data_IF_377073583881
#
_entry.id   IF_377073583881
#
_cell.length_a   1.000
_cell.length_b   1.000
_cell.length_c   1.000
_cell.angle_alpha   90.00
_cell.angle_beta   90.00
_cell.angle_gamma   90.00
#
_symmetry.space_group_name_H-M   'P 1'
#
loop_
_entity.id
_entity.type
_entity.pdbx_description
1 polymer ?
#
# COMPACT_ATOMS: atom_id res chain seq x y z
N UNK A 1 27.30 12.41 56.28
CA UNK A 1 28.91 11.90 57.48
C UNK A 1 28.75 10.61 57.38
N UNK A 2 29.72 9.80 57.30
CA UNK A 2 30.17 8.39 58.12
C UNK A 2 29.79 7.35 57.20
N UNK A 3 30.09 6.33 57.02
CA UNK A 3 30.39 4.98 56.52
C UNK A 3 29.98 4.04 57.54
N UNK A 4 29.31 3.04 57.24
CA UNK A 4 29.73 1.35 57.35
C UNK A 4 28.94 0.53 56.22
N UNK A 5 30.67 -0.55 55.65
CA UNK A 5 30.26 -1.63 55.10
C UNK A 5 29.44 -2.55 55.70
N UNK A 6 28.94 -3.45 55.04
CA UNK A 6 28.81 -5.32 55.40
C UNK A 6 28.64 -6.11 53.90
N UNK A 7 29.94 -7.17 54.24
CA UNK A 7 30.36 -7.79 52.96
C UNK A 7 29.19 -8.85 52.39
N UNK A 8 29.40 -8.21 50.92
CA UNK A 8 28.72 -9.83 50.38
C UNK A 8 29.36 -10.73 50.40
N UNK A 9 28.90 -11.67 50.35
CA UNK A 9 30.21 -13.00 50.04
C UNK A 9 29.61 -13.12 48.78
N UNK A 10 30.89 -13.81 47.78
CA UNK A 10 30.83 -14.36 46.23
C UNK A 10 29.98 -15.61 46.76
N UNK A 11 29.06 -15.81 45.55
CA UNK A 11 28.21 -17.07 44.74
C UNK A 11 28.81 -17.08 43.35
N UNK A 12 29.79 -17.37 43.29
CA UNK A 12 30.26 -17.74 42.02
C UNK A 12 29.51 -18.65 41.05
N UNK A 13 28.35 -17.75 40.58
CA UNK A 13 26.87 -19.12 39.85
C UNK A 13 27.69 -18.77 38.20
N UNK A 14 27.89 -20.15 37.77
CA UNK A 14 28.38 -20.37 36.43
C UNK A 14 27.08 -20.10 35.46
N UNK A 15 27.01 -19.28 34.91
CA UNK A 15 26.43 -18.57 33.93
C UNK A 15 26.32 -19.32 32.42
N UNK A 16 25.97 -20.49 32.50
CA UNK A 16 26.05 -21.23 30.69
C UNK A 16 25.19 -20.40 30.12
N UNK A 17 26.14 -19.60 29.32
CA UNK A 17 25.74 -19.30 28.26
C UNK A 17 24.99 -20.03 27.08
N UNK A 18 24.09 -20.10 27.25
CA UNK A 18 23.21 -21.07 26.32
C UNK A 18 23.50 -20.33 25.17
N UNK A 19 24.63 -20.26 24.35
CA UNK A 19 23.91 -19.78 22.98
C UNK A 19 23.07 -20.24 22.38
N UNK A 20 22.20 -19.95 22.86
CA UNK A 20 20.36 -20.51 22.11
C UNK A 20 20.87 -19.73 20.52
N UNK A 21 20.75 -20.71 19.50
CA UNK A 21 20.99 -20.25 18.12
C UNK A 21 19.59 -20.12 17.83
N UNK A 22 18.87 -18.78 18.03
CA UNK A 22 17.79 -18.55 17.63
C UNK A 22 17.56 -19.37 15.87
N UNK A 23 16.46 -19.96 15.92
CA UNK A 23 16.42 -20.63 14.31
C UNK A 23 16.31 -19.26 13.29
N UNK A 24 17.61 -18.77 12.38
CA UNK A 24 17.82 -18.01 11.34
C UNK A 24 16.37 -18.07 10.55
N UNK A 25 15.15 -17.41 10.82
CA UNK A 25 14.17 -17.10 9.62
C UNK A 25 14.46 -17.33 8.53
N UNK A 26 13.69 -17.75 7.63
CA UNK A 26 14.20 -17.39 6.14
C UNK A 26 13.78 -16.08 5.46
N UNK A 27 14.53 -15.53 5.20
CA UNK A 27 14.50 -13.99 4.63
C UNK A 27 13.27 -13.99 3.09
N UNK A 28 12.20 -13.45 3.57
CA UNK A 28 11.20 -13.31 2.40
C UNK A 28 11.91 -11.98 1.77
N UNK A 29 11.95 -12.38 0.35
CA UNK A 29 12.77 -11.81 -0.66
C UNK A 29 12.69 -11.78 -1.76
N UNK A 30 11.32 -12.32 -2.58
CA UNK A 30 10.93 -12.54 -3.59
C UNK A 30 10.13 -11.39 -3.76
N UNK A 31 9.57 -10.56 -5.06
CA UNK A 31 8.98 -9.86 -5.77
C UNK A 31 7.95 -10.44 -6.30
N UNK A 32 6.60 -10.58 -5.88
CA UNK A 32 5.34 -10.52 -7.01
C UNK A 32 5.03 -9.40 -7.89
N UNK A 33 4.50 -9.48 -8.69
CA UNK A 33 3.90 -8.23 -9.97
C UNK A 33 3.06 -9.34 -10.46
N UNK A 34 1.60 -8.20 -10.52
CA UNK A 34 0.50 -8.22 -11.55
C UNK A 34 -0.12 -6.88 -11.98
N UNK A 35 0.12 -6.91 -13.45
CA UNK A 35 -0.39 -5.78 -13.94
C UNK A 35 -1.43 -6.27 -15.21
N UNK A 36 -2.43 -5.39 -15.73
CA UNK A 36 -3.41 -5.12 -16.57
C UNK A 36 -3.25 -4.42 -17.61
N UNK A 37 -3.02 -4.39 -19.12
CA UNK A 37 -3.40 -3.56 -19.61
C UNK A 37 -4.18 -3.71 -20.41
N UNK A 38 -4.74 -5.13 -20.85
CA UNK A 38 -5.89 -5.37 -21.87
C UNK A 38 -7.14 -5.86 -20.99
N UNK A 39 -7.58 -5.11 -20.75
CA UNK A 39 -9.41 -5.47 -20.20
C UNK A 39 -10.36 -5.17 -21.48
N UNK A 40 -11.10 -5.80 -21.24
CA UNK A 40 -11.97 -6.05 -21.76
C UNK A 40 -13.49 -5.27 -21.58
N UNK A 41 -12.99 -4.54 -20.64
CA UNK A 41 -14.17 -3.26 -20.28
C UNK A 41 -13.05 -2.27 -20.61
N UNK A 42 -12.29 -1.76 -20.92
CA UNK A 42 -11.52 -0.92 -21.60
C UNK A 42 -9.97 -0.91 -21.30
N UNK A 43 -9.14 -1.18 -22.52
CA UNK A 43 -8.01 -0.75 -22.02
C UNK A 43 -7.28 -0.01 -21.41
N UNK A 44 -6.05 -0.18 -20.41
CA UNK A 44 -4.95 0.44 -20.45
C UNK A 44 -4.00 0.52 -20.61
N UNK A 45 -2.64 1.81 -20.59
CA UNK A 45 -1.41 1.32 -21.08
C UNK A 45 -0.92 1.40 -19.56
N UNK A 46 0.49 0.96 -20.14
CA UNK A 46 1.80 1.73 -19.07
C UNK A 46 1.45 0.30 -18.32
N UNK A 47 0.27 0.13 -17.10
CA UNK A 47 0.41 -0.71 -16.10
C UNK A 47 1.99 -2.31 -16.08
N UNK A 48 2.30 -2.79 -17.26
CA UNK A 48 3.18 -3.72 -17.31
C UNK A 48 4.48 -2.95 -17.10
N UNK A 49 4.49 -1.55 -17.93
CA UNK A 49 6.13 -1.23 -17.84
C UNK A 49 5.97 -0.39 -16.12
N UNK A 50 5.30 -0.32 -15.70
CA UNK A 50 5.40 0.12 -14.12
C UNK A 50 5.80 -0.86 -13.03
N UNK A 51 5.62 -2.02 -13.25
CA UNK A 51 4.97 -3.13 -12.57
C UNK A 51 6.87 -3.98 -12.93
N UNK A 52 6.73 -4.11 -14.00
CA UNK A 52 8.36 -4.64 -15.13
C UNK A 52 9.53 -3.67 -14.47
N UNK A 53 9.11 -2.64 -14.61
CA UNK A 53 9.93 -1.44 -14.40
C UNK A 53 10.56 -0.97 -13.34
N UNK A 54 9.29 -1.56 -12.18
CA UNK A 54 9.69 -1.82 -10.44
C UNK A 54 10.83 -3.07 -10.12
N UNK A 55 10.28 -4.13 -10.46
CA UNK A 55 10.87 -5.40 -10.84
C UNK A 55 12.29 -5.62 -11.02
N UNK A 56 12.11 -5.46 -12.43
CA UNK A 56 13.46 -5.42 -13.27
C UNK A 56 14.67 -4.66 -12.50
N UNK A 57 14.41 -3.69 -11.89
CA UNK A 57 15.12 -2.48 -11.37
C UNK A 57 15.54 -3.34 -9.68
N UNK A 58 14.86 -3.82 -8.90
CA UNK A 58 14.69 -4.02 -7.65
C UNK A 58 16.33 -5.25 -7.71
N UNK A 59 15.86 -6.33 -8.44
CA UNK A 59 16.81 -7.45 -9.12
C UNK A 59 18.02 -6.93 -9.37
N UNK A 60 18.38 -6.05 -10.26
CA UNK A 60 19.08 -5.22 -10.55
C UNK A 60 20.06 -5.02 -9.39
N UNK A 61 19.83 -4.97 -8.38
CA UNK A 61 21.21 -5.22 -7.13
C UNK A 61 20.39 -6.65 -6.15
N UNK A 62 21.75 -6.83 -5.60
CA UNK A 62 21.30 -8.00 -4.67
C UNK A 62 20.40 -7.74 -3.19
N UNK A 63 19.50 -8.76 -2.75
CA UNK A 63 18.74 -8.69 -2.05
C UNK A 63 17.44 -9.35 -2.10
N UNK A 64 16.65 -8.98 -3.37
CA UNK A 64 15.52 -9.30 -3.56
C UNK A 64 15.67 -10.79 -4.96
N UNK A 65 14.93 -11.51 -4.86
CA UNK A 65 14.40 -12.51 -5.85
C UNK A 65 13.39 -12.79 -6.55
N UNK A 66 13.37 -13.49 -7.81
CA UNK A 66 12.16 -13.04 -8.32
C UNK A 66 11.14 -14.12 -8.19
N UNK A 67 9.58 -13.23 -7.64
CA UNK A 67 8.76 -13.93 -7.29
C UNK A 67 7.83 -13.97 -8.85
N UNK A 68 6.49 -14.41 -8.31
CA UNK A 68 5.68 -14.51 -9.80
C UNK A 68 5.53 -13.23 -10.74
N UNK A 69 4.98 -13.39 -11.74
CA UNK A 69 4.52 -12.41 -12.88
C UNK A 69 3.42 -12.77 -13.54
N UNK A 70 2.63 -12.08 -13.01
CA UNK A 70 1.47 -12.22 -14.32
C UNK A 70 0.89 -11.33 -14.82
N UNK A 71 0.38 -11.04 -16.03
CA UNK A 71 -0.11 -9.81 -16.57
C UNK A 71 -1.25 -10.12 -17.82
N UNK A 72 -2.15 -9.35 -17.82
CA UNK A 72 -3.34 -9.19 -19.20
C UNK A 72 -4.21 -10.28 -17.95
N UNK A 73 -4.36 -11.48 -18.96
CA UNK A 73 -5.82 -12.31 -19.27
C UNK A 73 -5.03 -13.07 -17.80
N UNK A 74 -3.96 -13.08 -17.31
CA UNK A 74 -3.69 -14.42 -16.61
C UNK A 74 -3.58 -13.59 -15.13
N UNK A 75 -4.42 -12.61 -14.36
CA UNK A 75 -4.41 -11.56 -13.95
C UNK A 75 -5.65 -12.13 -13.44
N UNK A 76 -5.81 -13.26 -11.87
CA UNK A 76 -7.53 -13.52 -11.66
C UNK A 76 -8.07 -13.04 -10.36
N UNK A 77 -9.17 -12.80 -9.86
CA UNK A 77 -9.77 -12.40 -8.89
C UNK A 77 -8.94 -13.19 -7.69
N UNK A 78 -8.61 -14.36 -7.62
CA UNK A 78 -8.43 -15.07 -6.70
C UNK A 78 -6.90 -14.99 -6.52
N UNK A 79 -5.90 -14.51 -7.24
CA UNK A 79 -5.22 -14.12 -6.68
C UNK A 79 -4.67 -12.86 -5.71
N UNK A 80 -6.00 -12.02 -5.34
CA UNK A 80 -5.99 -11.32 -4.25
C UNK A 80 -6.55 -11.81 -3.09
N UNK A 81 -7.84 -12.64 -3.52
CA UNK A 81 -8.85 -13.10 -2.56
C UNK A 81 -7.83 -14.43 -1.37
N UNK A 82 -8.47 -14.21 -0.15
CA UNK A 82 -8.28 -15.06 0.54
C UNK A 82 -9.14 -16.24 0.65
N UNK A 83 -7.97 -17.74 0.59
CA UNK A 83 -9.17 -18.89 0.66
C UNK A 83 -9.63 -19.14 2.09
N UNK A 84 -9.35 -18.45 3.30
CA UNK A 84 -10.42 -18.61 4.74
C UNK A 84 -11.26 -17.45 4.36
N UNK A 85 -11.40 -16.63 3.36
CA UNK A 85 -12.56 -16.01 3.07
C UNK A 85 -13.76 -16.03 2.17
N UNK A 86 -12.82 -16.35 0.77
CA UNK A 86 -13.85 -17.02 -0.38
C UNK A 86 -13.20 -18.38 -0.64
N UNK A 87 -14.34 -18.93 -0.64
CA UNK A 87 -14.25 -20.37 -0.97
C UNK A 87 -13.56 -20.49 -2.91
N UNK A 88 -12.52 -21.06 -2.76
CA UNK A 88 -11.40 -21.31 -4.28
C UNK A 88 -10.68 -19.98 -4.39
N UNK A 89 -10.67 -19.11 -3.30
CA UNK A 89 -9.12 -18.34 -3.51
C UNK A 89 -8.16 -18.66 -3.39
N UNK A 90 -6.55 -18.00 -3.95
CA UNK A 90 -5.26 -18.56 -4.15
C UNK A 90 -4.35 -17.54 -3.73
N UNK A 91 -4.74 -16.11 -3.11
CA UNK A 91 -3.97 -15.34 -2.50
C UNK A 91 -2.47 -15.85 -2.51
N UNK A 92 -2.45 -16.92 -1.46
CA UNK A 92 -1.23 -17.69 -1.28
C UNK A 92 -0.09 -18.42 -1.95
N UNK A 93 -0.43 -18.21 -3.84
CA UNK A 93 -0.01 -19.03 -4.26
C UNK A 93 0.52 -18.18 -5.20
N UNK A 94 -0.23 -16.78 -5.40
CA UNK A 94 0.66 -15.54 -6.39
C UNK A 94 0.39 -14.36 -5.85
N UNK A 95 -0.79 -13.33 -5.25
CA UNK A 95 -0.13 -11.98 -4.98
C UNK A 95 0.25 -12.13 -3.65
N UNK A 96 -0.35 -12.04 -2.55
CA UNK A 96 0.64 -12.36 -0.93
C UNK A 96 1.17 -13.95 -0.87
N UNK A 97 2.06 -14.28 -1.62
CA UNK A 97 3.05 -15.71 -1.87
C UNK A 97 3.86 -15.42 -0.72
N UNK A 98 3.32 -16.86 0.27
CA UNK A 98 4.80 -17.06 1.38
C UNK A 98 6.36 -17.03 0.77
N UNK A 99 6.99 -16.33 1.37
CA UNK A 99 8.52 -16.09 0.60
C UNK A 99 8.88 -14.55 -0.08
N UNK A 100 8.28 -14.58 -0.44
CA UNK A 100 8.02 -12.79 -0.60
C UNK A 100 7.88 -11.80 0.25
N UNK A 101 8.51 -10.74 0.26
CA UNK A 101 8.60 -9.53 0.69
C UNK A 101 7.09 -8.16 -0.05
N UNK A 102 7.19 -8.48 -1.75
CA UNK A 102 6.45 -7.25 -1.31
C UNK A 102 5.58 -7.93 -2.76
N UNK A 103 4.38 -7.48 -3.01
CA UNK A 103 3.58 -7.58 -4.15
C UNK A 103 3.09 -5.94 -4.62
N UNK A 104 3.11 -5.73 -5.81
CA UNK A 104 2.83 -5.34 -6.84
C UNK A 104 1.91 -5.19 -7.67
N UNK A 105 0.79 -4.69 -7.65
CA UNK A 105 -0.55 -4.68 -8.45
C UNK A 105 -0.57 -3.09 -9.32
N UNK A 106 -0.50 -3.39 -10.41
CA UNK A 106 -1.17 -1.97 -11.59
C UNK A 106 -1.93 -2.41 -12.33
N UNK A 107 -3.42 -1.70 -12.27
CA UNK A 107 -4.20 -1.57 -13.24
C UNK A 107 -5.43 -1.05 -13.02
N UNK A 108 -6.72 -1.28 -13.00
CA UNK A 108 -7.94 -0.54 -13.13
C UNK A 108 -8.08 -0.94 -11.72
N UNK A 109 -8.90 0.52 -11.19
CA UNK A 109 -9.87 0.68 -9.83
C UNK A 109 -11.48 1.05 -9.84
N UNK A 110 -11.94 1.29 -8.84
CA UNK A 110 -13.61 1.65 -8.94
C UNK A 110 -13.43 3.08 -8.54
N UNK A 111 -14.29 3.99 -9.58
CA UNK A 111 -14.17 5.34 -9.36
C UNK A 111 -15.74 6.15 -8.77
N UNK A 112 -15.79 4.77 -8.28
CA UNK A 112 -17.98 4.77 -7.81
C UNK A 112 -18.11 5.98 -6.50
N UNK A 113 -17.27 6.68 -5.73
CA UNK A 113 -16.99 7.22 -4.65
C UNK A 113 -17.14 8.71 -4.98
N UNK A 114 -16.83 8.93 -6.05
CA UNK A 114 -16.94 10.88 -6.75
C UNK A 114 -18.12 11.22 -6.84
N UNK A 115 -19.33 12.19 -6.61
CA UNK A 115 -20.65 12.46 -7.23
C UNK A 115 -19.92 13.58 -7.73
N UNK A 116 -20.79 14.82 -8.57
CA UNK A 116 -21.10 15.86 -9.28
C UNK A 116 -21.48 16.71 -8.38
N UNK A 117 -21.40 16.49 -7.46
CA UNK A 117 -22.11 17.84 -6.26
C UNK A 117 -20.85 18.02 -5.87
N UNK A 118 -20.57 19.77 -6.38
CA UNK A 118 -19.49 20.64 -5.79
C UNK A 118 -19.92 20.72 -4.15
N UNK A 119 -18.79 20.98 -3.60
CA UNK A 119 -18.65 21.64 -2.16
C UNK A 119 -17.36 22.75 -1.88
N UNK A 120 -17.73 23.23 -0.87
CA UNK A 120 -16.21 23.99 -0.11
C UNK A 120 -16.34 23.82 1.08
N UNK A 121 -16.82 22.37 1.76
CA UNK A 121 -16.66 22.13 3.28
C UNK A 121 -16.99 20.71 2.88
N UNK A 122 -16.65 19.65 3.80
CA UNK A 122 -17.26 18.29 3.95
C UNK A 122 -18.65 18.68 4.72
N UNK A 123 -18.66 19.53 5.58
CA UNK A 123 -20.66 19.91 6.15
C UNK A 123 -21.59 19.97 5.12
N UNK A 124 -20.54 20.78 3.92
CA UNK A 124 -21.57 20.93 2.60
C UNK A 124 -21.93 19.54 1.38
N UNK A 125 -21.51 18.82 2.08
CA UNK A 125 -21.67 17.41 1.39
C UNK A 125 -23.18 16.45 2.15
N UNK A 126 -24.05 15.99 1.42
CA UNK A 126 -24.49 15.16 1.68
C UNK A 126 -24.46 13.85 2.32
N UNK A 127 -25.61 14.32 3.62
CA UNK A 127 -25.64 12.56 4.16
C UNK A 127 -25.87 11.82 3.52
N UNK A 128 -25.20 10.33 3.49
CA UNK A 128 -25.89 9.25 3.19
C UNK A 128 -25.09 7.92 4.26
N UNK A 129 -26.56 8.07 4.61
CA UNK A 129 -26.20 6.56 5.53
C UNK A 129 -25.65 5.59 5.39
N UNK A 130 -24.47 5.14 6.82
CA UNK A 130 -23.21 4.36 6.77
C UNK A 130 -22.38 4.57 5.81
N UNK A 131 -22.08 5.95 5.19
CA UNK A 131 -20.62 5.92 3.64
C UNK A 131 -20.05 7.53 4.95
N UNK A 132 -18.67 7.60 5.15
CA UNK A 132 -18.26 9.04 5.41
C UNK A 132 -18.25 9.32 4.25
N UNK A 133 -18.05 10.95 4.47
CA UNK A 133 -18.56 12.08 3.91
C UNK A 133 -16.77 12.84 3.61
N UNK A 134 -16.46 13.20 2.41
CA UNK A 134 -15.29 14.06 2.55
C UNK A 134 -15.47 15.40 0.84
N UNK A 135 -15.18 16.73 1.36
CA UNK A 135 -15.32 17.21 0.55
C UNK A 135 -13.70 17.54 -0.27
N UNK A 136 -13.40 16.75 -1.38
CA UNK A 136 -11.89 16.60 -1.69
C UNK A 136 -11.68 17.86 -2.68
N UNK A 137 -11.02 18.30 -2.56
CA UNK A 137 -10.36 19.47 -3.36
C UNK A 137 -10.39 19.10 -4.94
N UNK A 138 -11.05 19.71 -5.68
CA UNK A 138 -10.96 19.37 -7.78
C UNK A 138 -10.70 19.85 -8.47
N UNK A 139 -10.54 19.94 -9.50
CA UNK A 139 -9.43 20.63 -11.07
C UNK A 139 -10.04 21.27 -11.73
N UNK A 140 -11.74 20.90 -12.01
CA UNK A 140 -12.54 21.40 -12.95
C UNK A 140 -12.95 22.88 -13.16
N UNK A 141 -12.76 24.18 -11.92
CA UNK A 141 -12.87 25.75 -12.14
C UNK A 141 -11.38 26.03 -11.98
N UNK A 142 -11.47 27.38 -12.61
CA UNK A 142 -10.66 28.66 -11.88
C UNK A 142 -11.27 29.19 -10.63
N UNK A 143 -12.62 28.93 -10.48
CA UNK A 143 -13.25 29.77 -9.18
C UNK A 143 -13.22 29.09 -8.24
N UNK A 144 -12.27 29.18 -7.59
CA UNK A 144 -12.33 29.28 -5.92
C UNK A 144 -11.75 27.48 -5.71
N UNK A 145 -11.95 27.54 -4.14
CA UNK A 145 -11.54 27.05 -3.05
C UNK A 145 -13.39 25.80 -3.27
N UNK A 146 -13.72 25.30 -4.89
CA UNK A 146 -14.25 24.18 -4.94
C UNK A 146 -13.67 22.62 -4.97
N UNK A 147 -14.32 21.63 -3.98
CA UNK A 147 -14.38 20.72 -4.02
C UNK A 147 -15.44 19.92 -5.28
N UNK A 148 -15.30 18.55 -4.97
CA UNK A 148 -16.24 17.58 -5.28
C UNK A 148 -16.87 16.77 -3.34
N UNK A 149 -17.85 16.10 -3.91
CA UNK A 149 -18.23 15.23 -2.55
C UNK A 149 -17.82 13.49 -2.41
N UNK A 150 -17.17 13.35 -1.95
CA UNK A 150 -16.49 11.94 -1.94
C UNK A 150 -16.87 10.95 -1.09
N UNK A 151 -16.91 9.78 -1.03
CA UNK A 151 -17.67 8.98 0.13
C UNK A 151 -17.29 7.78 0.05
N UNK A 152 -16.98 7.32 1.23
CA UNK A 152 -16.25 5.77 1.78
C UNK A 152 -17.13 4.58 0.68
N UNK A 153 -16.43 4.10 -0.12
CA UNK A 153 -16.83 3.21 -1.34
C UNK A 153 -15.93 1.84 -0.87
N UNK A 154 -16.64 0.59 -1.16
CA UNK A 154 -15.57 0.24 -1.19
C UNK A 154 -14.57 -0.15 -2.42
N UNK A 155 -13.64 -0.51 -2.35
CA UNK A 155 -12.35 -0.79 -3.36
C UNK A 155 -11.92 -1.28 -3.67
N UNK A 156 -12.29 -1.49 -5.22
CA UNK A 156 -11.94 -3.05 -6.07
C UNK A 156 -10.35 -2.46 -6.70
N UNK A 157 -9.68 -3.56 -7.04
CA UNK A 157 -9.25 -4.14 -8.15
C UNK A 157 -9.92 -4.63 -9.12
N UNK A 158 -9.67 -4.09 -10.06
CA UNK A 158 -10.39 -4.53 -11.09
C UNK A 158 -9.47 -5.79 -12.33
N UNK A 159 -10.17 -6.92 -12.61
CA UNK A 159 -8.97 -7.95 -13.42
C UNK A 159 -9.72 -8.31 -14.10
N UNK A 160 -9.07 -8.84 -15.50
CA UNK A 160 -9.90 -9.40 -16.57
C UNK A 160 -8.97 -10.64 -16.90
N UNK A 161 -9.82 -12.11 -16.64
CA UNK A 161 -9.13 -13.56 -16.43
C UNK A 161 -9.38 -13.60 -18.30
N UNK A 162 -8.71 -13.71 -18.94
CA UNK A 162 -8.51 -14.16 -20.15
C UNK A 162 -8.99 -12.76 -21.04
N UNK A 163 -8.89 -11.95 -20.99
CA UNK A 163 -9.86 -11.10 -21.85
C UNK A 163 -11.47 -10.77 -21.95
N UNK A 164 -11.77 -11.50 -21.42
CA UNK A 164 -13.55 -11.68 -21.66
C UNK A 164 -14.56 -11.39 -21.00
N UNK A 165 -14.15 -11.09 -19.40
CA UNK A 165 -15.15 -9.83 -18.35
C UNK A 165 -13.85 -9.34 -17.49
N UNK A 166 -14.50 -8.06 -17.50
CA UNK A 166 -13.80 -7.27 -16.01
C UNK A 166 -14.09 -7.95 -14.63
N UNK A 167 -13.93 -8.06 -13.79
CA UNK A 167 -14.49 -8.44 -12.56
C UNK A 167 -13.64 -7.97 -11.20
N UNK A 168 -13.95 -7.61 -10.85
CA UNK A 168 -13.86 -6.81 -9.23
C UNK A 168 -13.22 -7.22 -8.22
N UNK A 169 -12.26 -7.20 -7.75
CA UNK A 169 -11.52 -7.90 -6.15
C UNK A 169 -11.90 -6.79 -5.19
N UNK A 170 -13.25 -6.64 -4.12
CA UNK A 170 -12.83 -6.03 -3.19
C UNK A 170 -11.77 -5.83 -1.74
N UNK A 171 -11.23 -5.31 -1.75
CA UNK A 171 -10.47 -5.38 -0.60
C UNK A 171 -10.41 -3.98 0.58
N UNK A 172 -11.71 -3.34 0.28
CA UNK A 172 -12.31 -3.00 1.69
C UNK A 172 -13.31 -3.48 2.47
N UNK A 173 -14.08 -4.45 1.70
CA UNK A 173 -14.83 -5.95 2.23
C UNK A 173 -14.36 -7.07 2.95
N UNK A 174 -13.27 -7.30 3.15
CA UNK A 174 -12.39 -8.13 3.96
C UNK A 174 -12.14 -9.31 3.05
N UNK A 175 -12.68 -9.72 1.66
CA UNK A 175 -12.18 -11.13 1.07
C UNK A 175 -10.92 -10.91 0.87
N UNK A 176 -10.12 -9.85 0.97
CA UNK A 176 -8.74 -9.88 1.32
C UNK A 176 -7.95 -9.85 2.04
N UNK A 177 -7.05 -10.35 2.51
CA UNK A 177 -5.87 -10.69 3.21
C UNK A 177 -4.59 -10.50 3.19
N UNK A 178 -3.88 -9.66 3.08
CA UNK A 178 -2.38 -9.58 2.79
C UNK A 178 -1.70 -9.37 4.02
N UNK A 179 -0.32 -10.58 4.00
CA UNK A 179 0.73 -10.56 4.74
C UNK A 179 0.47 -11.35 6.10
N UNK A 180 -0.49 -12.82 5.74
CA UNK A 180 -0.78 -13.59 6.91
C UNK A 180 0.61 -13.98 6.73
N UNK A 181 1.10 -14.12 8.29
CA UNK A 181 2.49 -15.08 8.43
C UNK A 181 2.38 -16.15 9.43
N UNK A 182 2.72 -17.05 9.39
CA UNK A 182 2.61 -18.26 10.22
C UNK A 182 3.62 -18.09 11.53
N UNK A 183 4.15 -16.87 11.75
CA UNK A 183 5.07 -16.53 12.30
C UNK A 183 5.42 -15.07 13.22
N UNK A 184 4.27 -14.63 12.77
CA UNK A 184 4.01 -13.19 13.31
C UNK A 184 2.23 -13.55 14.09
N UNK A 185 2.58 -13.58 15.39
CA UNK A 185 1.24 -13.84 16.28
C UNK A 185 0.40 -12.74 16.57
N UNK A 186 -0.87 -12.79 16.41
CA UNK A 186 -1.42 -13.90 17.22
C UNK A 186 -1.98 -13.99 15.39
N UNK A 187 -2.00 -15.15 14.61
CA UNK A 187 -2.48 -15.76 13.56
C UNK A 187 -4.06 -15.80 13.24
N UNK A 188 -4.44 -15.12 14.36
CA UNK A 188 -6.27 -14.86 14.29
C UNK A 188 -6.27 -13.23 13.71
N UNK A 189 -5.28 -11.90 13.55
CA UNK A 189 -5.78 -11.02 13.46
C UNK A 189 -7.45 -11.10 12.09
N UNK A 190 -8.23 -10.76 12.11
CA UNK A 190 -9.09 -10.21 10.97
C UNK A 190 -9.40 -11.73 10.89
N UNK A 191 -8.81 -12.85 11.06
CA UNK A 191 -8.60 -14.12 10.21
C UNK A 191 -7.51 -14.23 9.52
N UNK A 192 -6.69 -13.20 9.35
CA UNK A 192 -5.09 -13.72 9.03
C UNK A 192 -5.12 -15.56 9.06
N UNK A 193 -5.05 -16.13 7.75
CA UNK A 193 -4.42 -17.12 8.29
C UNK A 193 -3.02 -17.11 8.35
N UNK A 194 -2.52 -18.27 7.74
CA UNK A 194 -0.79 -18.50 7.72
C UNK A 194 -0.20 -18.78 6.73
N UNK A 195 -1.16 -18.25 5.13
CA UNK A 195 -0.63 -19.02 4.09
C UNK A 195 -0.54 -17.49 3.02
N UNK A 196 0.21 -16.36 3.92
CA UNK A 196 0.57 -15.26 2.52
C UNK A 196 2.02 -15.29 3.40
N UNK A 197 2.93 -14.07 3.27
CA UNK A 197 3.43 -13.42 3.51
C UNK A 197 4.40 -12.24 2.89
N UNK A 198 3.35 -11.32 2.94
CA UNK A 198 4.14 -9.99 1.98
C UNK A 198 4.23 -8.81 2.93
N UNK A 199 5.25 -8.49 2.78
CA UNK A 199 5.42 -6.98 4.15
C UNK A 199 4.48 -6.05 3.39
N UNK A 200 5.22 -5.51 1.99
CA UNK A 200 4.61 -4.49 1.18
C UNK A 200 3.59 -5.17 0.14
N UNK A 201 2.44 -4.15 0.02
CA UNK A 201 1.55 -4.14 -0.91
C UNK A 201 1.78 -2.84 -2.11
N UNK A 202 1.99 -3.10 -3.03
CA UNK A 202 2.08 -1.43 -4.07
C UNK A 202 0.36 -1.74 -4.76
N UNK A 203 -0.23 -0.96 -4.57
CA UNK A 203 -1.61 -1.12 -5.41
C UNK A 203 -1.94 0.27 -6.13
N UNK A 204 -1.21 -0.16 -7.19
CA UNK A 204 -1.56 1.29 -8.20
C UNK A 204 -2.46 0.97 -9.42
N UNK A 205 -3.37 1.24 -8.95
CA UNK A 205 -5.01 1.29 -9.92
C UNK A 205 -5.20 2.63 -10.00
N UNK A 206 -6.05 2.77 -10.93
CA UNK A 206 -7.09 4.02 -11.60
C UNK A 206 -7.58 4.23 -10.27
N UNK A 207 -8.11 5.35 -9.94
CA UNK A 207 -9.01 5.56 -8.97
C UNK A 207 -8.29 5.19 -7.70
N UNK A 208 -7.26 5.10 -7.03
CA UNK A 208 -6.67 4.45 -5.94
C UNK A 208 -7.82 5.17 -4.29
N UNK A 209 -6.65 5.14 -3.79
CA UNK A 209 -8.33 5.58 -2.18
C UNK A 209 -7.88 6.27 -1.79
N UNK A 210 -9.30 7.43 -1.62
CA UNK A 210 -9.71 8.43 -1.63
C UNK A 210 -9.01 9.18 -0.15
N UNK A 211 -8.75 10.09 -0.49
CA UNK A 211 -8.25 11.66 0.70
C UNK A 211 -9.27 11.31 1.73
N UNK A 212 -8.53 11.28 3.07
CA UNK A 212 -9.21 10.83 4.75
C UNK A 212 -10.18 9.53 4.62
N UNK A 213 -10.00 8.57 3.77
CA UNK A 213 -11.08 7.38 3.86
C UNK A 213 -10.59 6.12 3.84
N UNK A 214 -9.36 6.23 4.08
CA UNK A 214 -8.24 5.15 3.76
C UNK A 214 -8.36 4.29 4.52
N UNK A 215 -8.80 4.45 5.94
CA UNK A 215 -9.18 3.59 7.04
C UNK A 215 -10.56 3.12 6.42
N UNK A 216 -11.55 2.93 6.29
CA UNK A 216 -12.68 2.71 5.64
C UNK A 216 -12.39 1.82 4.44
N UNK A 217 -11.26 2.30 3.57
CA UNK A 217 -11.20 1.33 2.44
C UNK A 217 -9.96 0.02 2.48
N UNK A 218 -9.17 0.43 3.20
CA UNK A 218 -7.96 -0.80 3.18
C UNK A 218 -7.95 -1.21 5.10
N UNK A 219 -8.35 -0.92 6.02
CA UNK A 219 -8.18 -1.81 7.25
C UNK A 219 -8.26 -3.32 7.40
N UNK A 220 -9.12 -3.59 5.66
CA UNK A 220 -9.52 -4.91 6.25
C UNK A 220 -8.40 -5.88 5.24
N UNK A 221 -7.97 -5.21 4.24
CA UNK A 221 -6.79 -6.03 3.73
C UNK A 221 -5.89 -5.63 4.68
N UNK A 222 -5.30 -5.27 5.65
CA UNK A 222 -3.97 -5.91 6.49
C UNK A 222 -4.43 -7.06 7.25
N UNK A 223 -3.71 -7.56 7.34
CA UNK A 223 -3.26 -9.47 7.95
C UNK A 223 -1.71 -9.55 8.41
N UNK A 224 -1.45 -8.71 8.46
CA UNK A 224 0.12 -9.00 8.87
C UNK A 224 1.37 -8.43 7.94
N UNK A 225 0.83 -7.42 7.24
CA UNK A 225 0.98 -7.32 6.19
C UNK A 225 2.31 -5.52 6.64
N UNK A 226 3.02 -5.14 6.86
CA UNK A 226 3.53 -3.86 7.77
C UNK A 226 2.94 -2.55 6.62
N UNK A 227 3.15 -2.89 5.44
CA UNK A 227 2.38 -1.37 4.63
C UNK A 227 1.59 -1.53 3.03
N UNK A 228 0.57 -1.02 2.80
CA UNK A 228 0.03 -0.59 1.25
C UNK A 228 0.04 0.85 1.18
N UNK A 229 1.24 0.57 0.16
CA UNK A 229 1.13 1.62 -1.36
C UNK A 229 0.02 1.84 -2.08
N UNK A 230 -0.55 3.22 -2.42
CA UNK A 230 -1.21 3.50 -3.30
C UNK A 230 -1.16 4.83 -3.98
N UNK A 231 -2.11 5.25 -4.79
CA UNK A 231 -2.32 6.69 -4.66
C UNK A 231 -3.55 7.10 -4.54
N UNK A 232 -3.50 8.40 -4.59
CA UNK A 232 -4.76 9.32 -4.16
C UNK A 232 -4.94 10.30 -4.65
N UNK A 233 -5.90 10.09 -5.94
CA UNK A 233 -6.29 10.95 -7.27
C UNK A 233 -7.05 11.77 -6.39
N UNK A 234 -7.58 13.28 -7.06
CA UNK A 234 -8.58 14.09 -6.60
C UNK A 234 -9.57 14.19 -7.55
N UNK A 235 -9.23 13.46 -8.28
CA UNK A 235 -10.41 13.70 -9.81
C UNK A 235 -10.82 11.87 -9.96
N UNK A 236 -11.87 12.11 -10.40
CA UNK A 236 -13.06 11.26 -11.14
C UNK A 236 -12.00 10.35 -12.51
N UNK A 237 -11.85 8.95 -12.65
CA UNK A 237 -11.11 8.62 -13.47
C UNK A 237 -9.91 9.72 -14.18
N UNK A 238 -8.96 10.21 -12.99
CA UNK A 238 -7.93 9.77 -13.34
C UNK A 238 -6.92 8.52 -13.22
N UNK A 239 -6.35 8.53 -14.09
CA UNK A 239 -6.02 7.09 -13.92
C UNK A 239 -4.41 7.09 -13.84
N UNK A 240 -3.90 5.41 -13.94
CA UNK A 240 -2.51 5.81 -13.60
C UNK A 240 -2.32 5.02 -14.90
N UNK A 241 -3.03 4.67 -15.87
CA UNK A 241 -2.35 4.12 -17.47
C UNK A 241 -1.51 5.10 -18.02
N UNK A 242 -1.14 6.50 -18.10
CA UNK A 242 -0.60 7.54 -18.82
C UNK A 242 0.91 7.49 -18.56
N UNK A 243 1.46 6.92 -17.68
CA UNK A 243 2.96 6.78 -17.29
C UNK A 243 3.05 5.57 -16.90
N UNK A 244 4.32 5.48 -17.34
CA UNK A 244 5.33 4.12 -17.48
C UNK A 244 6.52 3.89 -16.16
N UNK A 245 6.57 4.67 -15.58
CA UNK A 245 7.99 5.17 -15.38
C UNK A 245 7.91 5.02 -13.95
N UNK A 246 6.60 5.13 -12.89
CA UNK A 246 6.01 4.98 -11.32
C UNK A 246 6.91 4.04 -10.74
N UNK A 247 6.88 2.59 -11.38
CA UNK A 247 7.50 1.25 -10.52
C UNK A 247 8.93 1.38 -10.51
N UNK A 248 9.63 2.08 -11.85
CA UNK A 248 11.06 2.37 -11.83
C UNK A 248 11.37 3.75 -10.99
N UNK A 249 11.21 4.61 -10.83
CA UNK A 249 11.16 5.89 -9.98
C UNK A 249 10.97 5.26 -8.58
N UNK A 250 9.72 4.49 -8.17
CA UNK A 250 9.62 3.56 -6.78
C UNK A 250 11.08 2.92 -6.40
N UNK A 251 11.54 1.70 -7.65
CA UNK A 251 12.30 1.14 -7.27
C UNK A 251 14.60 2.03 -7.47
N UNK A 252 14.30 2.55 -8.26
CA UNK A 252 15.42 3.67 -7.89
C UNK A 252 15.75 4.45 -6.61
N UNK A 253 14.89 4.32 -5.61
CA UNK A 253 14.94 4.89 -4.50
C UNK A 253 15.57 3.41 -3.48
N UNK A 254 15.40 2.03 -3.76
CA UNK A 254 15.70 1.41 -2.99
C UNK A 254 17.36 0.99 -3.83
N UNK A 255 17.94 1.33 -5.02
CA UNK A 255 19.20 1.36 -5.51
C UNK A 255 19.73 2.34 -4.97
N UNK A 256 18.90 3.49 -5.11
CA UNK A 256 20.03 4.55 -4.29
C UNK A 256 20.36 4.14 -2.99
N UNK A 257 19.52 3.66 -1.96
CA UNK A 257 19.35 3.45 -0.99
C UNK A 257 18.57 2.27 -0.04
N UNK A 258 19.60 1.27 -0.07
CA UNK A 258 18.84 0.03 0.71
C UNK A 258 18.18 0.04 2.30
N UNK A 259 19.06 1.63 2.81
CA UNK A 259 18.81 2.04 4.11
C UNK A 259 17.83 3.17 4.16
N UNK A 260 17.17 2.98 3.18
CA UNK A 260 15.50 4.07 2.83
C UNK A 260 14.95 3.41 3.72
N UNK A 261 13.82 3.98 4.31
CA UNK A 261 12.51 3.88 4.49
C UNK A 261 11.89 3.82 3.08
N UNK A 262 10.97 2.52 3.10
CA UNK A 262 10.11 1.84 2.13
C UNK A 262 8.94 3.20 1.99
N UNK A 263 8.34 3.54 3.03
CA UNK A 263 7.46 4.49 2.99
C UNK A 263 7.44 5.57 2.22
N UNK A 264 8.82 6.73 2.91
CA UNK A 264 9.11 7.62 2.13
C UNK A 264 9.98 6.90 0.74
N UNK A 265 10.32 6.12 0.30
CA UNK A 265 10.55 5.86 -1.26
C UNK A 265 9.49 5.90 -2.24
N UNK A 266 8.31 5.37 -1.39
CA UNK A 266 6.96 5.10 -2.36
C UNK A 266 6.82 6.76 -2.50
N UNK A 267 6.63 7.65 -1.53
CA UNK A 267 5.93 8.85 -1.92
C UNK A 267 6.77 9.77 -1.91
N UNK A 268 8.16 9.64 -1.70
CA UNK A 268 8.87 10.58 -2.54
C UNK A 268 9.19 10.40 -3.81
N UNK A 269 8.82 9.17 -4.44
CA UNK A 269 9.04 8.78 -6.22
C UNK A 269 8.20 9.35 -6.70
N UNK A 270 7.29 10.04 -6.29
CA UNK A 270 6.37 10.93 -6.97
C UNK A 270 7.08 11.94 -7.44
N UNK A 271 8.14 12.83 -7.06
CA UNK A 271 8.99 13.79 -7.49
C UNK A 271 9.96 13.22 -8.46
N UNK A 272 9.64 12.04 -8.83
CA UNK A 272 10.59 11.61 -10.07
C UNK A 272 9.85 10.75 -11.00
N UNK A 273 8.40 11.00 -10.70
CA UNK A 273 7.57 10.41 -11.87
C UNK A 273 7.33 11.54 -12.82
N UNK A 274 7.68 11.54 -14.43
CA UNK A 274 6.86 12.67 -15.28
C UNK A 274 5.90 11.70 -16.11
N UNK A 275 4.87 12.44 -16.61
CA UNK A 275 3.82 12.61 -16.71
C UNK A 275 2.50 12.98 -15.99
N UNK A 276 1.01 12.94 -16.66
CA UNK A 276 0.02 12.91 -16.11
C UNK A 276 -0.48 14.21 -16.69
N UNK A 277 -0.85 15.39 -15.75
CA UNK A 277 -1.45 16.45 -16.40
C UNK A 277 -1.52 17.52 -15.35
N UNK A 278 -1.11 18.63 -15.34
CA UNK A 278 -1.21 20.02 -14.33
C UNK A 278 -2.10 20.31 -13.21
N UNK A 279 -2.03 20.87 -12.31
CA UNK A 279 -2.70 20.80 -11.17
C UNK A 279 -3.05 22.65 -11.10
N UNK A 280 -4.75 22.87 -11.20
CA UNK A 280 -4.60 24.16 -11.13
C UNK A 280 -4.16 24.93 -9.79
N UNK A 281 -3.50 24.30 -8.92
CA UNK A 281 -3.22 25.19 -8.05
C UNK A 281 -1.60 25.31 -8.51
N UNK A 282 -0.97 24.89 -8.97
CA UNK A 282 0.34 24.47 -9.61
C UNK A 282 1.19 23.61 -9.30
N UNK A 283 1.74 22.43 -10.12
CA UNK A 283 2.92 21.69 -10.12
C UNK A 283 1.42 20.78 -11.11
N UNK A 284 1.42 19.12 -10.42
CA UNK A 284 1.07 18.07 -11.43
C UNK A 284 2.14 17.57 -12.39
N UNK A 285 2.10 16.81 -13.00
CA UNK A 285 2.74 16.11 -14.39
C UNK A 285 3.87 15.40 -13.54
N UNK A 286 3.52 14.45 -12.47
CA UNK A 286 4.00 13.32 -11.62
C UNK A 286 3.84 12.35 -11.32
N UNK A 287 3.24 11.75 -12.57
CA UNK A 287 2.38 10.01 -12.59
C UNK A 287 0.78 10.26 -12.35
N UNK A 288 0.52 11.06 -11.80
CA UNK A 288 -0.94 11.91 -11.61
C UNK A 288 -1.51 12.80 -12.53
N UNK A 289 -2.87 11.99 -13.26
CA UNK A 289 -3.85 13.25 -14.01
C UNK A 289 -4.37 14.55 -12.92
N UNK A 290 -3.76 15.50 -12.78
CA UNK A 290 -4.09 16.47 -12.06
C UNK A 290 -3.79 16.68 -10.72
N UNK A 291 -4.50 17.09 -9.98
CA UNK A 291 -4.04 16.67 -8.30
C UNK A 291 -3.74 15.40 -7.68
N UNK A 292 -3.29 15.21 -6.96
CA UNK A 292 -2.48 14.23 -6.31
C UNK A 292 -1.28 13.14 -5.19
N UNK A 293 -1.97 12.57 -4.71
CA UNK A 293 -0.68 12.05 -4.21
C UNK A 293 -0.20 10.90 -3.95
N UNK A 294 1.03 10.33 -3.73
CA UNK A 294 1.56 8.49 -3.49
C UNK A 294 1.02 9.17 -1.74
N UNK A 295 0.63 7.84 -1.42
CA UNK A 295 0.15 7.40 -0.09
C UNK A 295 0.65 6.25 0.26
N UNK A 296 1.14 6.01 1.86
CA UNK A 296 1.83 4.85 2.21
C UNK A 296 0.70 4.56 3.18
N UNK A 297 0.47 3.51 4.39
CA UNK A 297 0.03 3.26 5.12
C UNK A 297 0.10 2.21 5.79
N UNK A 298 0.24 2.16 7.03
CA UNK A 298 0.61 0.93 7.96
C UNK A 298 -0.43 0.64 8.97
N UNK A 299 -0.78 -0.04 9.25
CA UNK A 299 -1.40 -0.39 10.37
C UNK A 299 -1.16 -1.61 11.41
N UNK A 300 -1.01 -1.51 12.96
CA UNK A 300 -0.14 -1.69 14.08
C UNK A 300 -1.13 -1.81 15.16
N UNK A 301 -0.34 -2.64 16.36
CA UNK A 301 -0.46 -2.57 17.65
C UNK A 301 -0.73 -1.52 18.08
N UNK A 302 0.11 -0.49 18.42
CA UNK A 302 0.79 0.69 18.88
C UNK A 302 0.98 1.75 18.20
N UNK A 303 1.04 2.91 18.03
CA UNK A 303 1.45 4.13 17.40
C UNK A 303 2.78 4.21 17.00
N UNK A 304 3.92 4.07 17.60
CA UNK A 304 5.00 3.41 17.51
C UNK A 304 5.67 2.73 16.45
N UNK A 305 5.08 1.53 16.75
CA UNK A 305 4.78 0.46 15.45
C UNK A 305 4.39 0.45 14.02
N UNK A 306 3.26 1.67 14.43
CA UNK A 306 2.67 2.11 12.94
C UNK A 306 3.54 2.93 12.38
N UNK A 307 3.68 4.01 13.34
CA UNK A 307 5.02 4.84 12.35
C UNK A 307 6.28 4.64 12.27
N UNK A 308 6.90 3.56 13.14
CA UNK A 308 7.85 2.88 12.59
C UNK A 308 7.90 2.05 11.08
N UNK A 309 7.19 1.67 11.19
CA UNK A 309 6.58 0.77 9.43
C UNK A 309 6.25 1.90 8.37
N UNK A 310 5.79 2.79 8.71
CA UNK A 310 5.34 3.76 7.90
C UNK A 310 6.62 4.83 7.46
N UNK A 311 7.79 5.48 8.52
CA UNK A 311 8.54 6.31 8.64
C UNK A 311 9.99 6.07 8.67
N UNK A 312 10.26 4.51 9.49
CA UNK A 312 11.32 3.96 9.40
C UNK A 312 11.82 3.11 8.73
N UNK A 313 10.70 1.84 9.12
CA UNK A 313 11.33 0.70 8.06
C UNK A 313 12.16 0.30 7.04
N UNK A 314 12.81 -0.24 6.79
CA UNK A 314 13.78 0.41 5.51
C UNK A 314 13.52 -1.08 4.65
N UNK A 315 14.04 -1.58 3.38
CA UNK A 315 14.37 -2.42 2.15
C UNK A 315 14.92 -3.41 3.22
N UNK A 316 16.18 -3.42 3.78
CA UNK A 316 16.56 -4.24 4.03
C UNK A 316 15.87 -5.61 5.32
N UNK A 317 14.82 -4.60 6.29
CA UNK A 317 14.13 -4.94 7.06
C UNK A 317 12.40 -5.64 7.04
N UNK A 318 11.70 -4.65 5.47
CA UNK A 318 10.75 -5.64 4.90
C UNK A 318 10.90 -7.42 4.33
N UNK A 319 12.52 -7.24 4.44
CA UNK A 319 12.84 -8.96 4.22
C UNK A 319 12.94 -9.84 6.02
N UNK A 320 12.52 -9.23 6.80
CA UNK A 320 12.62 -9.93 7.98
C UNK A 320 11.69 -10.32 8.75
N UNK A 321 10.96 -11.83 8.62
CA UNK A 321 9.93 -11.88 9.59
C UNK A 321 9.69 -11.35 11.02
N UNK A 322 10.72 -11.25 11.51
CA UNK A 322 10.73 -10.48 12.78
C UNK A 322 10.43 -8.80 12.90
N UNK A 323 9.74 -8.78 11.51
CA UNK A 323 9.60 -7.06 11.54
C UNK A 323 8.30 -7.22 10.85
N UNK A 324 6.96 -8.43 10.31
CA UNK A 324 5.91 -8.20 10.07
C UNK A 324 5.08 -7.40 11.10
N UNK A 325 4.42 -7.03 10.42
CA UNK A 325 2.78 -6.67 11.27
C UNK A 325 2.19 -7.24 12.47
N UNK A 326 1.71 -6.69 13.45
CA UNK A 326 1.08 -7.76 14.14
C UNK A 326 -0.54 -7.47 13.71
N UNK A 327 -1.02 -6.73 12.50
CA UNK A 327 -1.81 -6.01 12.17
C UNK A 327 -2.91 -5.09 13.09
N UNK A 328 -4.06 -3.85 12.52
CA UNK A 328 -4.47 -2.77 12.80
C UNK A 328 -5.04 -3.52 14.27
N UNK A 329 -4.71 -3.65 15.26
CA UNK A 329 -5.40 -3.92 16.94
C UNK A 329 -5.29 -2.17 17.41
N UNK A 330 -5.35 -1.19 17.11
CA UNK A 330 -5.16 -0.67 17.30
C UNK A 330 -4.68 0.90 16.16
N UNK A 331 -4.02 0.93 16.01
CA UNK A 331 -3.40 2.48 14.77
C UNK A 331 -3.20 2.30 13.45
N UNK A 332 -3.20 3.40 13.16
CA UNK A 332 -2.46 3.06 11.38
C UNK A 332 -1.97 4.78 11.43
N UNK A 333 -1.23 4.69 10.28
CA UNK A 333 -0.09 5.59 10.16
C UNK A 333 -0.36 6.24 8.98
N UNK A 334 -0.03 7.09 8.44
CA UNK A 334 -0.08 7.65 7.12
C UNK A 334 1.18 8.48 7.16
N UNK A 335 1.64 8.44 5.59
CA UNK A 335 2.37 9.53 5.14
C UNK A 335 2.34 9.47 3.69
N UNK A 336 1.99 10.78 3.20
CA UNK A 336 1.79 11.11 1.75
C UNK A 336 2.71 12.48 0.83
N UNK A 337 2.83 11.83 -0.21
CA UNK A 337 3.37 13.20 -0.74
C UNK A 337 2.52 13.77 -2.15
N UNK A 338 2.30 15.21 -2.17
CA UNK A 338 1.69 15.45 -3.34
C UNK A 338 2.10 15.72 -4.57
N UNK A 339 1.68 16.00 -5.92
CA UNK A 339 2.13 16.03 -6.82
C UNK A 339 2.21 17.90 -7.04
N UNK A 340 1.65 18.25 -6.07
CA UNK A 340 1.32 19.98 -6.09
C UNK A 340 1.70 20.21 -4.63
N UNK A 341 1.14 21.54 -4.51
CA UNK A 341 1.57 22.21 -3.27
C UNK A 341 0.26 22.44 -2.15
N UNK A 342 -0.03 20.79 -1.36
CA UNK A 342 -0.64 20.37 -0.78
C UNK A 342 -0.77 21.25 0.56
N UNK A 343 0.42 22.31 1.13
CA UNK A 343 0.17 22.66 2.36
C UNK A 343 -0.55 24.06 2.42
N UNK A 344 -0.36 24.33 1.26
CA UNK A 344 -0.78 25.87 0.82
C UNK A 344 -2.38 25.64 -0.26
N UNK A 345 -2.69 23.85 -0.38
CA UNK A 345 -3.66 23.70 -0.99
C UNK A 345 -3.94 22.53 -0.83
N UNK A 346 -4.94 22.11 0.75
CA UNK A 346 -5.12 21.49 1.14
C UNK A 346 -6.05 20.36 0.41
N UNK A 347 -5.18 18.78 0.18
CA UNK A 347 -6.44 18.04 -0.30
C UNK A 347 -7.80 17.95 -0.15
N UNK A 348 -7.71 17.72 1.55
CA UNK A 348 -9.38 17.96 1.91
C UNK A 348 -10.21 19.42 2.27
N UNK A 349 -11.17 19.54 1.74
CA UNK A 349 -11.65 21.27 2.34
C UNK A 349 -12.05 20.93 3.55
N UNK A 350 -12.32 22.37 4.51
CA UNK A 350 -12.35 22.05 5.85
C UNK A 350 -14.33 21.78 6.37
#
# INVERSE_FOLDING_TARGET
MGFRQFAFGMLTGAVGLLSGFAPAFAADTGITIEAVDNYSCGALSQNKANVDGFRNRMLSISGYTAGVRYTDGLVYPTDFTDPQKVAGGADTYNFDRPGDAIAYFSGHGTCNDQTTTSCTTTAGCPTIAGLQKRCVRHTDGSAGLSGRCMYSRPRQIIVDKTGKSCQGVDYSSGQVRWGESTTSSPANWAGAGTNGGINLAVIDNSCGITPDLYVAEFWNAFAGISSIASIMPTRQGSDTADVSGRGRAFADRYVANPNSSVGYSWTGSINSVTGGSGCAFGGGNHGIVGCGAHVTISAEKTQTWAEWQNRTETWAQLRNPGYDAYGPTGWMSWIFTCNYDCNNHPIILP
#
